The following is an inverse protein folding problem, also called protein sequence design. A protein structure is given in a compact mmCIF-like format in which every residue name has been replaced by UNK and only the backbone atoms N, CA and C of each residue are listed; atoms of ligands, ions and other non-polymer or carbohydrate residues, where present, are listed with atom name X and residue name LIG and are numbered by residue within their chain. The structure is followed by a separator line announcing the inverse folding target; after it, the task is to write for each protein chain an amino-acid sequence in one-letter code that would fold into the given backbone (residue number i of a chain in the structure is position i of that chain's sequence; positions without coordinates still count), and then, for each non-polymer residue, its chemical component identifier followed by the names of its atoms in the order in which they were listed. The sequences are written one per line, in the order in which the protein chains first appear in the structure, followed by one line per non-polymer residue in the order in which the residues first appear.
data_IF_476520503717
#
_entry.id   IF_476520503717
#
_cell.length_a   1.000
_cell.length_b   1.000
_cell.length_c   1.000
_cell.angle_alpha   90.00
_cell.angle_beta   90.00
_cell.angle_gamma   90.00
#
_symmetry.space_group_name_H-M   'P 1'
#
loop_
_entity.id
_entity.type
_entity.pdbx_description
1 polymer ?
#
# COMPACT_ATOMS: atom_id res chain seq x y z
N UNK A 1 0.97 -18.79 21.46
CA UNK A 1 1.52 -17.14 21.14
C UNK A 1 2.59 -17.00 21.39
N UNK A 2 3.14 -17.46 19.98
CA UNK A 2 4.89 -16.97 19.71
C UNK A 2 4.84 -17.39 18.47
N UNK A 3 4.67 -16.41 17.16
CA UNK A 3 5.01 -16.59 15.96
C UNK A 3 6.28 -15.41 16.00
N UNK A 4 7.71 -15.70 16.67
CA UNK A 4 8.79 -14.68 16.17
C UNK A 4 9.05 -15.15 14.64
N UNK A 5 9.18 -14.40 13.91
CA UNK A 5 9.49 -14.44 12.54
C UNK A 5 10.65 -13.91 12.39
N UNK A 6 11.64 -14.90 12.23
CA UNK A 6 13.08 -14.49 11.65
C UNK A 6 13.36 -14.56 9.84
N UNK A 7 13.74 -13.61 9.64
CA UNK A 7 14.39 -13.48 8.45
C UNK A 7 14.13 -12.10 7.77
N UNK A 8 15.23 -11.58 7.87
CA UNK A 8 16.41 -10.60 7.65
C UNK A 8 17.02 -11.03 6.29
N UNK A 9 16.76 -10.51 5.09
CA UNK A 9 18.22 -10.76 3.80
C UNK A 9 17.57 -11.98 3.15
N UNK A 10 16.64 -11.76 2.09
CA UNK A 10 16.91 -11.52 0.50
C UNK A 10 15.19 -11.64 -0.40
N UNK A 11 15.55 -11.13 -1.61
CA UNK A 11 13.88 -10.61 -1.90
C UNK A 11 13.12 -11.69 -3.24
N UNK A 12 12.46 -12.58 -3.02
CA UNK A 12 11.59 -13.21 -3.85
C UNK A 12 10.55 -13.28 -2.79
N UNK A 13 9.13 -12.83 -3.30
CA UNK A 13 7.87 -13.00 -2.57
C UNK A 13 7.79 -14.27 -2.69
N UNK A 14 7.87 -14.88 -1.44
CA UNK A 14 7.49 -16.60 -1.27
C UNK A 14 5.77 -16.58 -1.67
N UNK A 15 5.62 -17.85 -2.16
CA UNK A 15 4.27 -17.95 -2.62
C UNK A 15 3.52 -18.08 -1.38
N UNK A 16 3.69 -18.35 -0.12
CA UNK A 16 2.94 -18.47 1.22
C UNK A 16 2.57 -17.24 1.56
N UNK A 17 3.86 -16.20 1.29
CA UNK A 17 3.54 -14.87 1.84
C UNK A 17 2.27 -14.03 0.80
N UNK A 18 2.22 -14.38 -0.23
CA UNK A 18 1.24 -13.98 -1.53
C UNK A 18 -0.07 -14.43 -0.95
N UNK A 19 -0.47 -15.93 -0.45
CA UNK A 19 -1.77 -16.46 0.32
C UNK A 19 -1.81 -15.28 1.66
N UNK A 20 -0.51 -15.17 2.53
CA UNK A 20 -1.21 -14.60 3.84
C UNK A 20 -1.90 -12.83 3.64
N UNK A 21 -1.29 -12.36 2.81
CA UNK A 21 -2.12 -10.97 2.08
C UNK A 21 -3.40 -10.70 1.37
N UNK A 22 -3.57 -12.10 0.25
CA UNK A 22 -4.98 -12.14 0.20
C UNK A 22 -5.92 -12.55 0.80
N UNK A 23 -5.47 -13.53 1.59
CA UNK A 23 -6.93 -13.66 2.88
C UNK A 23 -6.85 -12.79 3.80
N UNK A 24 -6.02 -11.97 4.44
CA UNK A 24 -6.32 -10.57 4.80
C UNK A 24 -6.78 -9.76 4.37
N UNK A 25 -6.65 -9.27 3.18
CA UNK A 25 -7.52 -8.23 2.35
C UNK A 25 -8.57 -8.73 2.12
N UNK A 26 -9.40 -9.99 2.08
CA UNK A 26 -10.44 -10.63 1.67
C UNK A 26 -10.82 -10.66 3.10
N UNK A 27 -10.46 -10.64 3.86
CA UNK A 27 -10.67 -11.07 5.46
C UNK A 27 -11.37 -9.39 5.69
N UNK A 28 -10.45 -8.33 5.69
CA UNK A 28 -10.90 -7.10 6.23
C UNK A 28 -11.06 -6.15 5.17
N UNK A 29 -10.95 -6.30 4.18
CA UNK A 29 -11.61 -5.12 3.25
C UNK A 29 -12.33 -5.86 2.09
N UNK A 30 -13.15 -7.10 1.98
CA UNK A 30 -13.40 -7.64 1.15
C UNK A 30 -13.82 -7.51 -0.36
N UNK A 31 -14.63 -7.69 -1.14
CA UNK A 31 -14.59 -7.83 -2.35
C UNK A 31 -14.21 -7.01 -3.38
N UNK A 32 -14.11 -5.63 -3.52
CA UNK A 32 -13.68 -4.81 -4.05
C UNK A 32 -12.45 -4.37 -3.99
N UNK A 33 -11.81 -4.57 -2.69
CA UNK A 33 -10.15 -4.99 -2.66
C UNK A 33 -9.51 -5.94 -3.40
N UNK A 34 -10.20 -7.27 -3.22
CA UNK A 34 -9.23 -8.45 -3.08
C UNK A 34 -9.24 -8.58 -4.39
N UNK A 35 -9.80 -7.78 -5.58
CA UNK A 35 -10.23 -7.90 -6.73
C UNK A 35 -9.08 -6.70 -7.81
N UNK A 36 -8.85 -5.78 -6.57
CA UNK A 36 -7.94 -5.01 -7.15
C UNK A 36 -6.49 -4.94 -6.42
N UNK A 37 -5.86 -6.26 -5.65
CA UNK A 37 -4.78 -6.28 -4.94
C UNK A 37 -3.90 -6.45 -6.35
N UNK A 38 -3.07 -5.88 -6.51
CA UNK A 38 -1.95 -5.40 -6.92
C UNK A 38 -0.93 -6.18 -6.31
N UNK A 39 -0.08 -7.47 -6.38
CA UNK A 39 1.49 -7.68 -5.57
C UNK A 39 2.43 -7.69 -6.85
N UNK A 40 3.21 -6.93 -6.28
CA UNK A 40 4.40 -6.49 -7.34
C UNK A 40 5.82 -6.07 -6.36
N UNK A 41 7.26 -6.44 -7.13
CA UNK A 41 8.17 -5.66 -6.43
C UNK A 41 8.57 -4.20 -6.88
N UNK A 42 8.15 -3.93 -8.00
CA UNK A 42 7.81 -3.12 -9.04
C UNK A 42 7.02 -1.87 -8.75
N UNK A 43 6.87 -1.39 -7.69
CA UNK A 43 5.82 0.21 -7.04
C UNK A 43 5.75 0.79 -8.56
N UNK A 44 6.76 1.10 -9.03
CA UNK A 44 7.11 2.37 -9.95
C UNK A 44 6.48 2.10 -11.58
N UNK A 45 5.96 0.41 -11.62
CA UNK A 45 5.14 0.34 -13.00
C UNK A 45 3.72 1.04 -12.31
N UNK A 46 3.25 1.15 -11.30
CA UNK A 46 1.74 1.08 -11.18
C UNK A 46 1.24 2.34 -11.87
N UNK A 47 0.72 2.88 -12.68
CA UNK A 47 -0.11 3.94 -13.05
C UNK A 47 -1.00 4.02 -12.08
N UNK A 48 -1.09 5.69 -11.33
CA UNK A 48 -2.44 5.98 -10.19
C UNK A 48 -2.29 7.51 -10.16
N UNK A 49 -3.43 8.17 -10.25
CA UNK A 49 -3.41 9.30 -9.52
C UNK A 49 -2.71 9.85 -8.28
N UNK A 50 -2.76 8.76 -7.61
CA UNK A 50 -2.37 8.92 -5.97
C UNK A 50 -1.58 7.62 -5.24
N UNK A 51 -0.97 7.74 -4.48
CA UNK A 51 0.13 6.74 -3.90
C UNK A 51 -0.29 6.83 -2.44
N UNK A 52 -1.03 6.33 -1.59
CA UNK A 52 -0.66 6.35 0.00
C UNK A 52 0.27 5.49 0.79
N UNK A 53 1.72 5.82 0.84
CA UNK A 53 2.83 4.63 1.50
C UNK A 53 3.36 5.33 2.56
N UNK A 54 3.65 4.53 3.56
CA UNK A 54 4.09 5.47 4.53
C UNK A 54 6.17 5.25 4.66
N UNK A 55 6.40 5.11 3.36
CA UNK A 55 7.90 5.45 2.84
C UNK A 55 8.20 5.71 1.76
N UNK A 56 9.63 7.15 1.89
CA UNK A 56 10.03 7.59 0.90
C UNK A 56 10.92 6.45 0.27
N UNK A 57 11.25 5.41 0.14
CA UNK A 57 11.68 4.42 -0.21
C UNK A 57 11.27 3.79 -1.65
N UNK A 58 12.33 2.93 -2.64
CA UNK A 58 11.90 2.12 -3.77
C UNK A 58 10.97 2.55 -4.49
N UNK A 59 10.88 3.81 -5.77
CA UNK A 59 10.62 4.35 -6.89
C UNK A 59 9.26 4.94 -6.35
N UNK A 60 9.01 5.50 -5.42
CA UNK A 60 8.06 6.49 -4.67
C UNK A 60 8.49 8.18 -5.75
N UNK A 61 9.64 8.78 -5.33
CA UNK A 61 10.48 9.35 -6.35
C UNK A 61 9.90 9.42 -7.86
N UNK A 62 9.79 8.14 -8.58
CA UNK A 62 9.46 7.69 -10.05
C UNK A 62 8.08 7.88 -10.12
N UNK A 63 6.91 7.63 -9.06
CA UNK A 63 5.61 7.82 -9.46
C UNK A 63 4.95 8.98 -9.81
N UNK A 64 4.19 8.79 -10.81
CA UNK A 64 3.67 10.05 -12.16
C UNK A 64 3.15 10.68 -11.06
N UNK A 65 2.17 9.93 -10.33
CA UNK A 65 0.74 10.87 -9.70
C UNK A 65 1.44 11.49 -8.68
N UNK A 66 0.73 11.91 -7.58
CA UNK A 66 0.20 12.49 -6.80
C UNK A 66 1.30 11.75 -5.04
N UNK A 67 2.26 11.45 -4.34
CA UNK A 67 2.30 10.85 -3.44
C UNK A 67 1.68 11.24 -2.04
N UNK A 68 0.98 10.42 -1.15
CA UNK A 68 0.80 11.03 -0.08
C UNK A 68 1.62 10.14 1.16
N UNK A 69 2.60 10.80 1.61
CA UNK A 69 2.95 9.99 2.44
C UNK A 69 2.14 9.87 4.20
N UNK A 70 1.74 8.61 4.14
CA UNK A 70 1.48 8.68 5.59
C UNK A 70 1.93 8.45 6.90
N UNK A 71 1.53 9.44 7.82
CA UNK A 71 2.08 9.20 9.55
C UNK A 71 3.07 10.59 8.95
N UNK A 72 3.27 11.06 7.97
CA UNK A 72 3.70 12.80 7.93
C UNK A 72 2.51 13.68 8.96
N UNK A 73 3.78 14.97 9.14
CA UNK A 73 2.47 16.44 9.64
C UNK A 73 1.03 16.65 8.80
N UNK A 74 1.49 16.43 7.59
CA UNK A 74 0.08 16.39 6.68
C UNK A 74 -0.99 15.77 6.73
N UNK A 75 -0.29 14.38 6.42
CA UNK A 75 -1.35 13.08 6.76
C UNK A 75 -0.89 11.92 7.70
N UNK A 76 -1.11 12.83 9.22
CA UNK A 76 -1.16 11.53 10.13
C UNK A 76 -1.57 10.44 10.55
N UNK A 77 -2.89 10.41 9.42
CA UNK A 77 -3.69 9.42 9.76
C UNK A 77 -4.94 9.08 8.82
N UNK A 78 -5.58 7.86 8.69
CA UNK A 78 -6.50 7.50 7.49
C UNK A 78 -7.40 8.77 7.63
N UNK A 79 -7.94 9.38 8.15
CA UNK A 79 -9.40 10.27 8.27
C UNK A 79 -8.35 11.92 7.35
N UNK A 80 -7.31 12.43 7.82
CA UNK A 80 -6.52 13.15 7.11
C UNK A 80 -6.34 12.94 5.31
N UNK A 81 -6.29 11.50 5.45
CA UNK A 81 -5.80 11.28 3.80
C UNK A 81 -7.26 11.09 3.07
N UNK A 82 -8.39 10.76 3.84
CA UNK A 82 -9.60 9.82 2.83
C UNK A 82 -10.35 11.42 3.10
N UNK A 83 -10.60 12.64 3.94
CA UNK A 83 -10.79 13.91 3.77
C UNK A 83 -10.26 14.56 2.35
N UNK A 84 -8.39 14.40 2.42
CA UNK A 84 -8.26 14.93 0.97
C UNK A 84 -8.43 14.46 -0.26
N UNK A 85 -8.75 13.36 -0.41
CA UNK A 85 -9.01 12.61 -1.60
C UNK A 85 -10.38 12.31 -1.99
N UNK A 86 -11.42 12.46 -0.99
CA UNK A 86 -12.64 13.39 -1.12
C UNK A 86 -13.09 14.92 -1.80
N UNK A 87 -12.22 15.56 -0.89
CA UNK A 87 -11.80 17.07 -2.19
C UNK A 87 -11.88 16.96 -3.05
N UNK A 88 -10.45 16.20 -3.33
CA UNK A 88 -9.78 16.29 -4.86
C UNK A 88 -11.25 15.13 -6.07
N UNK A 89 -12.01 14.77 -5.20
CA UNK A 89 -13.05 13.48 -6.00
C UNK A 89 -14.11 14.33 -6.80
N UNK A 90 -13.89 15.99 -6.19
CA UNK A 90 -15.18 16.43 -6.35
C UNK A 90 -14.75 17.42 -7.05
N UNK A 91 -13.61 18.06 -6.98
CA UNK A 91 -13.00 19.37 -8.18
C UNK A 91 -12.85 18.79 -9.40
#
# INVERSE_FOLDING_TARGET
MSDNWPGLFEPKLRVSQIKGILEWVKKHLGQPAYKRLILTHHKNLNFGHYLVDDRHKRGVENFRGEWIEFGSEQFPDWDSVVIYLREKAVA
#
